data_IF_591627154904
#
_entry.id   IF_591627154904
#
_cell.length_a   1.000
_cell.length_b   1.000
_cell.length_c   1.000
_cell.angle_alpha   90.00
_cell.angle_beta   90.00
_cell.angle_gamma   90.00
#
_symmetry.space_group_name_H-M   'P 1'
#
loop_
_entity.id
_entity.type
_entity.pdbx_description
1 polymer ?
#
# COMPACT_ATOMS: atom_id res chain seq x y z
N UNK A 1 42.68 -40.73 -24.73
CA UNK A 1 41.22 -40.20 -25.17
C UNK A 1 40.72 -41.40 -24.70
N UNK A 2 40.64 -41.73 -23.02
CA UNK A 2 39.46 -42.08 -22.70
C UNK A 2 37.85 -41.83 -22.67
N UNK A 3 37.36 -42.83 -23.71
CA UNK A 3 35.65 -43.08 -23.32
C UNK A 3 35.09 -43.10 -21.97
N UNK A 4 34.36 -42.73 -21.78
CA UNK A 4 33.69 -42.51 -20.44
C UNK A 4 32.14 -43.81 -21.11
N UNK A 5 32.15 -44.23 -20.56
CA UNK A 5 30.62 -45.34 -21.04
C UNK A 5 29.90 -44.92 -20.03
N UNK A 6 28.65 -44.19 -20.00
CA UNK A 6 27.71 -43.78 -19.18
C UNK A 6 26.76 -45.63 -19.04
N UNK A 7 26.35 -45.96 -17.89
CA UNK A 7 25.73 -46.67 -17.38
C UNK A 7 24.15 -46.37 -16.94
N UNK A 8 23.47 -46.31 -18.07
CA UNK A 8 22.06 -46.41 -17.63
C UNK A 8 21.54 -47.56 -17.17
N UNK A 9 21.04 -47.39 -15.67
CA UNK A 9 20.47 -48.39 -14.60
C UNK A 9 18.85 -48.36 -15.19
N UNK A 10 18.76 -49.68 -15.40
CA UNK A 10 17.24 -49.06 -16.16
C UNK A 10 16.81 -49.87 -15.12
N UNK A 11 16.01 -49.55 -14.24
CA UNK A 11 14.81 -50.12 -13.38
C UNK A 11 14.03 -49.96 -13.51
N UNK A 12 13.46 -51.64 -13.73
CA UNK A 12 12.47 -52.18 -13.61
C UNK A 12 11.97 -52.22 -12.71
N UNK A 13 10.60 -51.19 -12.53
CA UNK A 13 9.66 -51.34 -11.73
C UNK A 13 8.73 -52.07 -12.10
N UNK A 14 8.65 -53.82 -11.69
CA UNK A 14 7.75 -54.51 -11.52
C UNK A 14 6.49 -53.79 -10.96
N UNK A 15 5.81 -53.48 -11.44
CA UNK A 15 4.62 -53.35 -11.16
C UNK A 15 3.38 -54.29 -10.84
N UNK A 16 3.48 -54.43 -9.66
CA UNK A 16 2.27 -55.68 -8.65
C UNK A 16 1.16 -55.02 -8.63
N UNK A 17 0.66 -55.70 -9.88
CA UNK A 17 -0.78 -55.04 -9.68
C UNK A 17 -1.58 -55.79 -8.94
N UNK A 18 -1.90 -54.58 -8.17
CA UNK A 18 -2.37 -55.07 -6.87
C UNK A 18 -4.18 -55.03 -6.94
N UNK A 19 -4.54 -55.56 -6.85
CA UNK A 19 -5.65 -56.72 -7.00
C UNK A 19 -6.67 -55.25 -5.94
N UNK A 20 -7.78 -55.77 -6.55
CA UNK A 20 -8.89 -54.30 -5.99
C UNK A 20 -9.39 -54.50 -4.53
N UNK A 21 -9.26 -53.08 -3.94
CA UNK A 21 -9.75 -52.65 -2.91
C UNK A 21 -10.44 -51.54 -3.05
N UNK A 22 -11.57 -51.24 -3.92
CA UNK A 22 -12.13 -49.97 -3.92
C UNK A 22 -12.56 -48.94 -2.51
N UNK A 23 -12.25 -49.76 -1.67
CA UNK A 23 -12.36 -48.31 -0.69
C UNK A 23 -11.11 -47.89 -0.37
N UNK A 24 -10.07 -48.52 -1.04
CA UNK A 24 -8.62 -47.73 -0.66
C UNK A 24 -8.47 -46.62 -1.49
N UNK A 25 -8.81 -46.80 -2.81
CA UNK A 25 -8.87 -45.82 -3.90
C UNK A 25 -9.13 -44.61 -3.31
N UNK A 26 -10.21 -44.40 -2.76
CA UNK A 26 -11.63 -42.77 -2.45
C UNK A 26 -10.46 -42.93 -0.73
N UNK A 27 -9.94 -43.66 -0.21
CA UNK A 27 -9.01 -43.00 1.00
C UNK A 27 -7.62 -42.43 0.14
N UNK A 28 -7.22 -43.24 -0.86
CA UNK A 28 -6.10 -42.52 -1.53
C UNK A 28 -5.94 -40.83 -2.10
N UNK A 29 -7.25 -41.13 -2.61
CA UNK A 29 -8.00 -39.81 -3.32
C UNK A 29 -8.00 -38.82 -2.60
N UNK A 30 -8.93 -38.97 -0.88
CA UNK A 30 -8.75 -37.68 -0.47
C UNK A 30 -7.44 -37.13 0.44
N UNK A 31 -6.26 -38.22 0.38
CA UNK A 31 -4.96 -37.84 1.10
C UNK A 31 -4.26 -37.27 -0.50
N UNK A 32 -4.74 -37.39 -1.58
CA UNK A 32 -3.81 -36.88 -2.55
C UNK A 32 -4.39 -34.95 -2.40
N UNK A 33 -5.97 -34.97 -2.51
CA UNK A 33 -6.52 -33.99 -2.53
C UNK A 33 -5.95 -32.55 -1.45
N UNK A 34 -5.68 -33.56 -0.28
CA UNK A 34 -5.66 -32.42 1.32
C UNK A 34 -4.23 -32.43 0.58
N UNK A 35 -3.37 -33.37 0.32
CA UNK A 35 -2.04 -32.97 0.03
C UNK A 35 -1.96 -31.65 -1.16
N UNK A 36 -2.67 -31.73 -2.11
CA UNK A 36 -2.21 -30.52 -3.10
C UNK A 36 -3.12 -29.47 -2.83
N UNK A 37 -3.73 -29.44 -1.70
CA UNK A 37 -4.41 -28.42 -0.94
C UNK A 37 -3.28 -27.87 0.18
N UNK A 38 -2.57 -28.57 0.78
CA UNK A 38 -1.50 -28.36 1.69
C UNK A 38 -0.51 -28.19 0.32
N UNK A 39 0.14 -28.24 -0.93
CA UNK A 39 1.27 -27.72 -1.27
C UNK A 39 0.66 -26.89 -1.98
N UNK A 40 -0.49 -26.02 -2.64
CA UNK A 40 -1.50 -25.10 -2.96
C UNK A 40 -0.64 -23.88 -1.71
N UNK A 41 -1.30 -24.45 -0.58
CA UNK A 41 -1.42 -23.19 1.20
C UNK A 41 0.13 -22.90 0.44
N UNK A 42 0.86 -23.88 0.95
CA UNK A 42 2.01 -23.90 1.02
C UNK A 42 3.10 -23.06 -0.59
N UNK A 43 2.90 -23.15 -1.51
CA UNK A 43 3.42 -22.44 -2.32
C UNK A 43 2.47 -21.48 -2.82
N UNK A 44 1.35 -20.54 -2.07
CA UNK A 44 0.87 -19.94 -2.15
C UNK A 44 1.52 -18.87 -1.54
N UNK A 45 2.05 -19.50 0.36
CA UNK A 45 2.97 -18.84 1.56
C UNK A 45 4.46 -18.69 0.65
N UNK A 46 4.58 -19.54 -0.19
CA UNK A 46 6.15 -19.24 -0.40
C UNK A 46 6.27 -18.12 -1.50
N UNK A 47 5.05 -17.34 -2.21
CA UNK A 47 4.76 -16.71 -3.34
C UNK A 47 4.83 -15.67 -2.46
N UNK A 48 4.45 -15.63 -0.90
CA UNK A 48 4.77 -14.22 -0.45
C UNK A 48 5.74 -13.83 0.93
N UNK A 49 6.82 -15.05 1.11
CA UNK A 49 7.83 -14.37 1.55
C UNK A 49 9.00 -15.53 1.11
N UNK A 50 10.03 -14.52 0.72
CA UNK A 50 11.47 -14.52 -0.38
C UNK A 50 11.89 -15.73 0.65
N UNK A 51 11.76 -15.72 2.16
CA UNK A 51 12.77 -16.38 3.22
C UNK A 51 12.03 -16.88 4.49
N UNK A 52 12.64 -18.35 4.45
CA UNK A 52 12.04 -18.38 5.79
C UNK A 52 12.31 -17.02 7.21
N UNK A 53 12.85 -16.64 7.05
CA UNK A 53 13.67 -15.19 7.99
C UNK A 53 12.26 -14.60 8.17
N UNK A 54 11.86 -14.12 6.44
CA UNK A 54 10.58 -13.04 6.51
C UNK A 54 9.74 -13.55 6.87
N UNK A 55 9.50 -15.04 6.51
CA UNK A 55 8.41 -15.98 7.29
C UNK A 55 8.32 -15.33 8.84
N UNK A 56 9.35 -16.11 9.34
CA UNK A 56 9.47 -15.80 11.26
C UNK A 56 9.28 -14.37 11.67
N UNK A 57 10.05 -12.90 10.79
CA UNK A 57 9.47 -12.28 11.01
C UNK A 57 7.94 -11.64 11.21
N UNK A 58 7.17 -11.89 9.94
CA UNK A 58 6.55 -11.64 9.51
C UNK A 58 4.99 -12.19 10.80
N UNK A 59 5.46 -13.66 11.15
CA UNK A 59 4.89 -14.45 11.88
C UNK A 59 5.07 -13.55 13.37
N UNK A 60 5.96 -12.83 13.43
CA UNK A 60 5.74 -12.19 14.77
C UNK A 60 5.25 -10.61 15.15
N UNK A 61 5.06 -10.34 13.98
CA UNK A 61 4.07 -9.03 13.83
C UNK A 61 2.70 -8.75 14.82
N UNK A 62 2.86 -7.68 15.14
CA UNK A 62 1.34 -8.01 16.53
C UNK A 62 0.36 -7.62 15.38
N UNK A 63 0.63 -6.69 14.48
CA UNK A 63 -0.19 -5.69 13.51
C UNK A 63 0.09 -5.18 12.55
N UNK A 64 0.15 -6.79 11.58
CA UNK A 64 0.63 -6.54 10.39
C UNK A 64 -0.71 -5.35 9.40
N UNK A 65 -0.11 -4.67 8.51
CA UNK A 65 -1.00 -3.56 7.81
C UNK A 65 -0.19 -4.23 5.79
N UNK A 66 -1.52 -4.62 5.39
CA UNK A 66 -1.36 -4.99 3.94
C UNK A 66 -0.86 -3.61 2.59
N UNK A 67 -0.85 -3.89 1.77
CA UNK A 67 -0.25 -2.01 1.12
C UNK A 67 -1.79 -1.53 0.97
N UNK A 68 -2.05 -2.27 0.42
CA UNK A 68 -3.52 -1.64 0.59
C UNK A 68 -3.97 -0.78 1.40
N UNK A 69 -4.26 -0.62 3.32
CA UNK A 69 -4.51 -0.48 4.09
C UNK A 69 -3.18 0.34 4.77
N UNK A 70 -2.03 0.46 4.05
CA UNK A 70 -1.02 1.40 4.62
C UNK A 70 -1.18 2.66 3.59
N UNK A 71 -1.45 2.60 2.04
CA UNK A 71 -1.89 3.63 1.32
C UNK A 71 -3.21 3.82 1.60
N UNK A 72 -3.65 3.32 1.90
CA UNK A 72 -5.14 4.33 2.54
C UNK A 72 -5.32 5.09 3.90
N UNK A 73 -4.15 4.63 4.36
CA UNK A 73 -4.22 5.64 5.60
C UNK A 73 -3.37 6.57 5.40
N UNK A 74 -2.18 6.29 4.66
CA UNK A 74 -1.41 7.26 4.22
C UNK A 74 -2.47 8.73 3.29
N UNK A 75 -2.90 8.25 2.62
CA UNK A 75 -4.01 8.86 2.03
C UNK A 75 -5.06 9.87 2.62
N UNK A 76 -5.60 9.28 3.74
CA UNK A 76 -6.48 9.55 4.85
C UNK A 76 -5.70 10.92 5.48
N UNK A 77 -4.07 10.58 5.83
CA UNK A 77 -3.60 11.47 6.23
C UNK A 77 -3.42 12.46 5.61
N UNK A 78 -2.92 12.48 4.69
CA UNK A 78 -2.65 13.73 3.20
C UNK A 78 -3.56 14.17 3.13
N UNK A 79 -5.10 13.51 2.83
CA UNK A 79 -6.76 14.26 2.79
C UNK A 79 -6.52 15.09 4.04
N UNK A 80 -6.17 15.19 5.21
CA UNK A 80 -6.65 15.57 6.47
C UNK A 80 -5.32 16.81 6.90
N UNK A 81 -4.41 16.76 6.80
CA UNK A 81 -3.46 17.46 7.95
C UNK A 81 -3.04 18.25 6.69
N UNK A 82 -2.79 18.60 5.49
CA UNK A 82 -2.06 19.91 4.50
C UNK A 82 -3.59 20.34 5.07
N UNK A 83 -4.67 20.33 3.98
CA UNK A 83 -5.53 21.03 3.93
C UNK A 83 -5.84 21.54 5.27
N UNK A 84 -5.66 21.12 6.74
CA UNK A 84 -6.14 21.54 7.52
C UNK A 84 -5.15 22.33 8.01
N UNK A 85 -3.79 22.55 7.41
CA UNK A 85 -2.69 23.57 7.73
C UNK A 85 -3.02 24.83 6.78
N UNK A 86 -3.12 24.31 5.64
CA UNK A 86 -3.42 25.55 5.29
C UNK A 86 -4.56 26.67 5.79
N UNK A 87 -5.58 25.82 6.38
CA UNK A 87 -6.68 26.55 6.68
C UNK A 87 -6.15 27.20 8.25
N UNK A 88 -5.20 26.67 9.06
CA UNK A 88 -4.25 26.63 10.48
C UNK A 88 -3.81 28.33 9.90
N UNK A 89 -3.06 28.07 8.80
CA UNK A 89 -2.40 29.45 8.50
C UNK A 89 -3.22 30.42 8.17
N UNK A 90 -4.47 30.38 7.50
CA UNK A 90 -5.33 31.35 7.22
C UNK A 90 -5.90 31.87 8.00
N UNK A 91 -6.62 30.68 9.20
CA UNK A 91 -6.87 31.16 10.32
C UNK A 91 -6.30 32.08 11.27
N UNK A 92 -4.90 31.74 11.61
CA UNK A 92 -3.60 32.47 12.12
C UNK A 92 -3.57 34.16 11.60
N UNK A 93 -3.46 34.21 10.69
CA UNK A 93 -3.45 35.43 9.56
C UNK A 93 -4.32 36.44 9.75
N UNK A 94 -6.04 35.99 9.98
CA UNK A 94 -7.32 36.21 10.23
C UNK A 94 -7.09 37.40 11.49
N UNK A 95 -6.31 37.32 12.44
CA UNK A 95 -5.83 37.89 13.74
C UNK A 95 -7.04 38.27 14.64
N UNK A 96 -8.27 37.90 14.28
CA UNK A 96 -9.89 38.26 15.16
C UNK A 96 -10.54 37.77 14.55
N UNK A 97 -10.79 36.41 15.14
CA UNK A 97 -11.65 35.71 14.77
C UNK A 97 -13.54 36.00 15.67
N UNK A 98 -14.14 36.91 15.17
CA UNK A 98 -15.84 37.05 15.61
C UNK A 98 -16.24 36.03 16.18
N UNK A 99 -17.63 36.15 16.51
CA UNK A 99 -18.45 34.91 17.08
C UNK A 99 -19.21 34.48 15.44
N UNK A 100 -19.27 35.40 14.51
CA UNK A 100 -19.97 35.08 13.25
C UNK A 100 -18.96 34.37 12.71
N UNK A 101 -17.85 33.94 12.79
CA UNK A 101 -16.85 33.35 11.67
C UNK A 101 -17.28 31.85 11.83
N UNK A 102 -17.78 31.54 12.96
CA UNK A 102 -17.65 30.09 13.40
C UNK A 102 -17.98 28.89 12.57
N UNK A 103 -19.18 29.73 11.01
CA UNK A 103 -19.29 28.77 9.75
C UNK A 103 -18.14 28.31 9.48
N UNK A 104 -17.04 28.89 9.45
CA UNK A 104 -15.96 28.85 8.54
C UNK A 104 -15.10 27.43 9.42
N UNK A 105 -15.06 27.10 10.42
CA UNK A 105 -14.98 26.11 11.26
C UNK A 105 -15.98 24.78 10.55
N UNK A 106 -16.66 24.92 10.63
CA UNK A 106 -17.99 24.16 10.02
C UNK A 106 -17.53 23.84 8.19
N UNK A 107 -17.17 25.03 7.69
CA UNK A 107 -16.48 24.33 6.30
C UNK A 107 -15.19 23.81 6.24
N UNK A 108 -14.08 24.24 7.24
CA UNK A 108 -13.41 23.49 6.99
C UNK A 108 -13.16 22.01 7.78
N UNK A 109 -13.80 21.80 8.59
CA UNK A 109 -14.25 20.48 9.09
C UNK A 109 -15.33 19.82 8.04
N UNK A 110 -15.99 19.64 7.07
CA UNK A 110 -16.05 19.39 5.95
C UNK A 110 -15.35 18.87 5.18
N UNK A 111 -14.88 20.16 4.43
CA UNK A 111 -13.49 19.80 3.78
C UNK A 111 -12.62 19.06 3.62
N UNK A 112 -12.01 18.55 5.46
CA UNK A 112 -11.04 18.10 5.82
C UNK A 112 -11.62 16.56 5.62
N UNK A 113 -12.84 16.15 5.91
CA UNK A 113 -13.90 15.01 6.03
C UNK A 113 -13.47 14.82 4.71
N UNK A 114 -14.40 15.16 3.70
CA UNK A 114 -14.26 14.72 2.68
C UNK A 114 -12.65 14.69 1.38
N UNK A 115 -12.28 15.17 1.81
CA UNK A 115 -10.25 15.55 1.78
C UNK A 115 -9.94 13.95 1.83
N UNK A 116 -10.28 13.58 3.54
CA UNK A 116 -9.59 12.55 4.42
C UNK A 116 -10.50 10.84 3.51
N UNK A 117 -11.80 11.31 3.42
CA UNK A 117 -12.37 10.31 2.76
C UNK A 117 -12.01 9.74 1.47
N UNK A 118 -11.80 10.71 0.57
CA UNK A 118 -11.50 10.61 -1.30
C UNK A 118 -9.98 9.94 -0.73
N UNK A 119 -9.26 10.58 -0.08
CA UNK A 119 -7.90 10.12 0.32
C UNK A 119 -7.80 8.64 0.69
N UNK A 120 -9.00 8.54 1.87
CA UNK A 120 -9.01 6.73 2.15
C UNK A 120 -8.96 6.09 1.11
N UNK A 121 -10.03 6.61 0.07
CA UNK A 121 -10.95 4.94 -1.03
C UNK A 121 -9.69 5.88 -1.92
N UNK A 122 -9.20 6.65 -2.61
CA UNK A 122 -8.14 6.73 -3.72
C UNK A 122 -6.82 6.02 -2.87
N UNK A 123 -6.49 6.47 -2.01
CA UNK A 123 -5.31 5.40 -1.30
C UNK A 123 -5.28 3.67 -1.47
N UNK A 124 -6.33 3.13 -1.55
CA UNK A 124 -6.88 1.84 -1.64
C UNK A 124 -6.28 1.56 -3.22
N UNK A 125 -6.85 1.96 -3.89
CA UNK A 125 -6.70 1.84 -5.40
C UNK A 125 -4.98 2.35 -5.75
N UNK A 126 -4.46 3.40 -5.53
CA UNK A 126 -3.05 4.00 -5.53
C UNK A 126 -2.40 2.50 -4.60
N UNK A 127 -2.46 2.24 -3.82
CA UNK A 127 -1.87 1.00 -2.91
C UNK A 127 -1.50 -0.47 -4.03
N UNK A 128 -3.20 -0.52 -4.59
CA UNK A 128 -3.12 -1.64 -5.04
C UNK A 128 -1.49 -1.73 -6.57
N UNK A 129 -1.99 -0.02 -7.42
CA UNK A 129 -0.99 0.08 -8.31
C UNK A 129 0.66 -0.18 -8.21
N UNK A 130 0.99 0.34 -6.66
CA UNK A 130 2.07 0.41 -6.41
C UNK A 130 2.33 -0.92 -5.93
N UNK A 131 1.45 -1.78 -5.11
CA UNK A 131 2.06 -3.52 -5.06
C UNK A 131 2.37 -4.10 -6.70
N UNK A 132 1.64 -3.51 -7.66
CA UNK A 132 1.89 -3.87 -8.81
C UNK A 132 3.37 -3.71 -9.26
N UNK A 133 3.53 -2.33 -9.50
CA UNK A 133 4.91 -1.55 -9.66
C UNK A 133 6.36 -2.08 -9.14
N UNK A 134 5.59 -2.31 -8.09
CA UNK A 134 7.10 -3.40 -6.92
C UNK A 134 7.35 -4.57 -7.58
N UNK A 135 6.67 -5.09 -8.47
CA UNK A 135 7.21 -5.89 -9.64
C UNK A 135 8.21 -5.81 -10.66
N UNK A 136 8.07 -4.11 -10.77
CA UNK A 136 8.84 -3.37 -12.10
C UNK A 136 10.30 -3.53 -11.40
N UNK A 137 11.15 -3.09 -12.25
CA UNK A 137 12.23 -2.97 -12.00
C UNK A 137 12.51 -1.17 -11.24
N UNK A 138 13.49 -1.26 -10.30
CA UNK A 138 13.46 0.05 -9.08
C UNK A 138 13.58 1.42 -9.96
N UNK A 139 14.43 1.74 -10.83
CA UNK A 139 14.49 3.20 -11.76
C UNK A 139 12.84 2.91 -12.41
N UNK A 140 12.12 1.76 -13.18
CA UNK A 140 11.23 2.44 -13.70
C UNK A 140 9.89 2.18 -12.46
N UNK A 141 10.33 1.83 -11.78
CA UNK A 141 9.19 2.44 -10.28
C UNK A 141 8.92 3.68 -9.83
N UNK A 142 10.26 4.13 -9.42
CA UNK A 142 11.11 5.57 -9.45
C UNK A 142 10.59 6.68 -10.01
N UNK A 143 10.34 6.27 -11.45
CA UNK A 143 10.04 7.25 -12.77
C UNK A 143 8.48 7.60 -12.57
N UNK A 144 7.71 6.21 -12.12
CA UNK A 144 6.42 6.18 -12.16
C UNK A 144 5.68 6.78 -11.74
N UNK A 145 6.49 6.65 -10.51
CA UNK A 145 5.44 7.06 -8.78
C UNK A 145 5.30 8.65 -8.51
N UNK A 146 6.27 9.66 -9.34
CA UNK A 146 5.51 10.75 -9.38
C UNK A 146 4.73 11.73 -10.00
N UNK A 147 4.24 10.51 -11.13
CA UNK A 147 3.19 10.66 -11.97
C UNK A 147 1.69 10.08 -11.63
N UNK A 148 2.04 8.92 -10.61
CA UNK A 148 0.96 8.13 -9.63
C UNK A 148 0.87 9.46 -8.77
N UNK A 149 1.54 10.05 -8.00
CA UNK A 149 1.49 10.70 -7.10
C UNK A 149 0.88 11.94 -7.72
N UNK A 150 1.14 13.00 -8.72
CA UNK A 150 0.49 13.77 -9.16
C UNK A 150 -0.83 13.85 -9.39
N UNK A 151 -1.20 12.60 -10.05
CA UNK A 151 -2.41 12.50 -10.89
C UNK A 151 -3.60 12.08 -8.98
N UNK A 152 -3.11 11.12 -8.50
CA UNK A 152 -3.47 11.01 -6.96
C UNK A 152 -4.24 11.93 -6.01
N UNK A 153 -2.90 12.76 -6.25
CA UNK A 153 -3.18 14.60 -5.53
C UNK A 153 -3.98 14.96 -5.61
N UNK A 154 -4.07 15.37 -7.23
CA UNK A 154 -4.91 16.18 -8.07
C UNK A 154 -6.10 16.14 -7.90
N UNK A 155 -6.38 14.50 -8.09
CA UNK A 155 -7.87 13.95 -7.43
C UNK A 155 -8.80 14.79 -6.24
N UNK A 156 -7.21 14.12 -5.37
CA UNK A 156 -8.01 14.04 -3.76
C UNK A 156 -8.05 15.88 -3.57
N UNK A 157 -6.95 16.64 -3.79
CA UNK A 157 -6.71 17.96 -3.56
C UNK A 157 -8.08 18.76 -3.93
N UNK A 158 -8.58 18.38 -5.44
CA UNK A 158 -10.01 18.49 -6.30
C UNK A 158 -10.94 18.30 -5.82
N UNK A 159 -11.12 17.17 -5.23
CA UNK A 159 -12.38 16.70 -4.77
C UNK A 159 -12.72 17.66 -2.95
N UNK A 160 -11.88 17.63 -2.55
CA UNK A 160 -11.59 18.84 -1.23
C UNK A 160 -12.17 20.62 -1.63
N UNK A 161 -11.50 20.85 -2.93
CA UNK A 161 -11.68 22.25 -3.00
C UNK A 161 -12.43 22.23 -3.66
N UNK A 162 -13.58 21.46 -4.40
CA UNK A 162 -15.22 21.74 -5.12
C UNK A 162 -16.09 22.09 -4.42
N UNK A 163 -15.52 21.66 -2.69
CA UNK A 163 -16.57 22.13 -1.74
C UNK A 163 -16.21 23.92 -1.20
N UNK A 164 -15.51 24.53 -2.04
CA UNK A 164 -14.97 26.31 -1.37
C UNK A 164 -15.14 26.89 -2.95
N UNK A 165 -16.23 26.28 -3.66
CA UNK A 165 -16.20 26.54 -5.10
C UNK A 165 -15.41 26.30 -6.49
N UNK A 166 -15.63 26.29 -7.27
CA UNK A 166 -15.38 26.07 -8.45
C UNK A 166 -13.59 26.31 -9.15
N UNK A 167 -13.44 27.46 -8.13
CA UNK A 167 -11.82 27.96 -8.14
C UNK A 167 -11.63 27.53 -7.01
N UNK A 168 -11.72 27.29 -5.85
CA UNK A 168 -10.92 26.38 -5.08
C UNK A 168 -10.43 24.51 -5.23
N UNK A 169 -11.25 23.78 -6.26
CA UNK A 169 -11.08 22.90 -7.07
C UNK A 169 -9.76 22.82 -7.40
N UNK A 170 -9.71 23.87 -8.81
CA UNK A 170 -8.24 23.93 -9.46
C UNK A 170 -7.44 24.03 -8.24
N UNK A 171 -7.21 24.95 -7.42
CA UNK A 171 -6.35 25.34 -6.41
C UNK A 171 -5.69 24.22 -5.82
N UNK A 172 -7.11 23.65 -4.94
CA UNK A 172 -6.71 22.07 -4.26
C UNK A 172 -6.61 21.09 -5.37
N UNK A 173 -6.47 20.98 -6.54
CA UNK A 173 -5.47 19.88 -7.03
C UNK A 173 -4.43 20.14 -7.63
N UNK A 174 -3.76 21.66 -8.08
CA UNK A 174 -2.28 22.01 -8.10
C UNK A 174 -1.76 21.99 -6.79
N UNK A 175 -1.65 22.31 -5.70
CA UNK A 175 -1.50 21.61 -4.27
C UNK A 175 -1.10 20.69 -4.41
N UNK A 176 -2.20 19.44 -4.14
CA UNK A 176 -2.64 18.06 -4.15
C UNK A 176 -2.20 17.38 -5.35
N UNK A 177 -1.62 17.65 -6.19
CA UNK A 177 -0.97 17.16 -7.35
C UNK A 177 0.91 17.56 -7.15
N UNK A 178 1.22 18.68 -6.61
CA UNK A 178 2.23 18.82 -6.33
C UNK A 178 2.78 18.09 -5.28
N UNK A 179 1.71 18.13 -3.88
CA UNK A 179 1.88 17.24 -2.89
C UNK A 179 2.55 15.61 -2.70
N UNK A 180 1.37 15.22 -3.50
CA UNK A 180 1.23 13.82 -4.14
C UNK A 180 2.52 13.23 -4.82
N UNK A 181 2.79 14.58 -5.63
CA UNK A 181 3.98 13.95 -6.97
C UNK A 181 5.31 14.09 -5.82
N UNK A 182 5.64 14.17 -4.73
CA UNK A 182 6.65 14.14 -4.17
C UNK A 182 6.40 13.39 -2.66
N UNK A 183 5.31 13.30 -2.19
CA UNK A 183 4.98 12.49 -0.62
C UNK A 183 5.04 10.96 -1.29
N UNK A 184 3.91 10.79 -2.54
CA UNK A 184 4.38 8.79 -2.94
C UNK A 184 5.66 8.53 -3.18
N UNK A 185 6.28 9.35 -4.02
CA UNK A 185 7.80 8.53 -4.18
C UNK A 185 8.32 8.64 -2.87
N UNK A 186 8.32 9.60 -1.72
CA UNK A 186 9.06 8.92 -0.73
C UNK A 186 8.75 8.18 0.02
N UNK A 187 7.24 8.12 0.13
CA UNK A 187 6.58 6.80 1.09
C UNK A 187 6.83 5.52 0.62
N UNK A 188 6.91 5.23 -0.54
CA UNK A 188 6.91 4.70 -1.34
C UNK A 188 8.63 3.52 -1.47
N UNK A 189 9.43 4.62 -1.58
CA UNK A 189 10.95 4.63 -1.21
C UNK A 189 11.39 3.91 0.40
N UNK A 190 10.50 4.28 1.33
CA UNK A 190 10.18 3.75 2.74
C UNK A 190 9.70 2.51 3.42
N UNK A 191 8.72 2.58 1.89
CA UNK A 191 7.42 1.92 2.79
C UNK A 191 8.74 0.00 1.91
N UNK A 192 9.16 0.21 1.03
CA UNK A 192 9.81 -0.96 0.00
C UNK A 192 10.86 -0.89 1.15
N UNK A 193 11.61 0.05 1.65
CA UNK A 193 12.60 -0.21 2.57
C UNK A 193 12.34 -1.33 4.09
N UNK A 194 11.11 -1.01 4.49
CA UNK A 194 10.78 -1.49 5.80
C UNK A 194 9.68 -2.34 5.79
N UNK A 195 9.17 -2.75 4.31
CA UNK A 195 8.52 -4.25 4.53
C UNK A 195 9.25 -5.28 4.60
N UNK A 196 8.95 -6.02 5.12
CA UNK A 196 8.92 -7.74 5.41
C UNK A 196 8.06 -8.73 4.73
N UNK A 197 8.23 -9.05 3.42
CA UNK A 197 7.57 -9.63 2.71
C UNK A 197 6.36 -8.56 2.34
N UNK A 198 5.09 -8.68 2.15
CA UNK A 198 3.93 -7.79 1.31
C UNK A 198 2.81 -7.05 2.88
N UNK A 199 3.85 -7.23 4.04
CA UNK A 199 3.10 -6.79 5.37
C UNK A 199 4.20 -5.73 5.75
N UNK A 200 3.25 -4.63 6.18
CA UNK A 200 4.52 -3.46 7.06
C UNK A 200 3.61 -3.86 8.13
N UNK A 201 4.44 -3.22 9.86
CA UNK A 201 4.39 -3.41 10.73
C UNK A 201 3.48 -1.97 11.06
N UNK A 202 2.49 -1.93 11.92
CA UNK A 202 1.95 -0.88 12.25
C UNK A 202 3.11 0.49 13.03
N UNK A 203 3.95 0.06 13.85
CA UNK A 203 4.41 0.60 14.63
C UNK A 203 5.89 1.54 13.53
N UNK A 204 5.96 1.15 12.49
CA UNK A 204 7.01 1.54 11.63
C UNK A 204 6.07 2.49 10.19
N UNK A 205 4.85 2.11 10.28
CA UNK A 205 4.06 3.06 9.23
C UNK A 205 3.58 4.40 9.96
N UNK A 206 3.39 4.21 11.36
CA UNK A 206 3.18 5.68 11.71
C UNK A 206 4.10 6.53 11.84
N UNK A 207 5.32 6.55 12.25
CA UNK A 207 6.35 7.44 12.49
C UNK A 207 6.77 8.05 10.89
N UNK A 208 6.99 6.73 9.83
CA UNK A 208 6.49 6.83 8.53
C UNK A 208 5.80 7.88 7.89
N UNK A 209 4.74 7.82 8.41
CA UNK A 209 3.06 8.45 7.76
C UNK A 209 3.37 9.64 7.97
N UNK A 210 3.44 9.93 9.25
CA UNK A 210 3.45 11.23 9.98
C UNK A 210 4.71 11.93 9.79
N UNK A 211 5.84 11.68 9.42
CA UNK A 211 6.60 12.37 9.15
C UNK A 211 6.81 12.88 8.06
N UNK A 212 6.38 11.75 6.42
CA UNK A 212 6.23 12.86 5.65
C UNK A 212 4.94 14.05 5.92
N UNK A 213 3.79 13.26 6.21
CA UNK A 213 2.90 14.41 6.49
C UNK A 213 2.88 15.87 7.14
N UNK A 214 3.85 15.66 8.01
CA UNK A 214 4.22 16.82 8.70
C UNK A 214 5.48 17.59 8.41
N UNK A 215 6.19 16.93 7.44
CA UNK A 215 6.94 17.74 6.65
C UNK A 215 6.24 18.14 5.61
N UNK A 216 5.50 17.93 4.69
CA UNK A 216 4.17 18.84 3.93
C UNK A 216 4.12 20.04 4.57
N UNK A 217 2.96 19.52 5.71
CA UNK A 217 2.37 20.55 6.24
C UNK A 217 3.17 21.94 7.04
N UNK A 218 4.89 21.64 7.54
CA UNK A 218 5.42 22.80 8.04
C UNK A 218 5.85 23.38 6.60
N UNK A 219 6.03 22.91 5.82
CA UNK A 219 6.38 23.75 3.96
C UNK A 219 5.14 24.41 3.79
N UNK A 220 3.96 23.95 3.90
CA UNK A 220 3.03 24.99 3.82
C UNK A 220 2.33 26.36 4.85
N UNK A 221 3.09 25.47 6.56
CA UNK A 221 2.64 26.84 7.67
C UNK A 221 3.61 27.57 7.06
N UNK A 222 4.43 27.84 6.14
CA UNK A 222 5.67 28.56 6.49
C UNK A 222 6.76 28.62 7.18
N UNK A 223 7.71 27.54 7.49
CA UNK A 223 8.87 27.24 8.16
C UNK A 223 9.56 28.46 6.65
#
# INVERSE_FOLDING_TARGET
MESAGTQTITRSTEFNSFSSNTSDDSLTQKRLDTLLAVNLEIAREKMLFHSEKERMEAALMKNPLSDKQVFAYFGLLLGIFPPAAIFARFLMNAGNFRGEDFWILGVVAIVNLISAVVGYFSGKVVGKIVGELERLSWSKMLLVLPFIGFLWGALAGGAGGIIIFLFGAVFGAMFGAAVGSLALPAFAIFHRLMKCGDQLELKHFLPLSFGITFIVCAFILGW
#
